data_IF_477806748974
#
_entry.id   IF_477806748974
#
_cell.length_a   1.000
_cell.length_b   1.000
_cell.length_c   1.000
_cell.angle_alpha   90.00
_cell.angle_beta   90.00
_cell.angle_gamma   90.00
#
_symmetry.space_group_name_H-M   'P 1'
#
loop_
_entity.id
_entity.type
_entity.pdbx_description
1 polymer ?
#
# COMPACT_ATOMS: atom_id res chain seq x y z
N UNK A 1 8.37 -0.62 -40.16
CA UNK A 1 7.73 0.02 -39.16
C UNK A 1 8.59 -0.84 -37.59
N UNK A 2 9.35 -0.65 -36.98
CA UNK A 2 9.60 -0.95 -36.07
C UNK A 2 8.58 -0.99 -35.01
N UNK A 3 8.31 -1.80 -34.57
CA UNK A 3 7.54 -2.42 -32.80
C UNK A 3 8.54 -1.56 -32.16
N UNK A 4 7.52 -0.77 -31.34
CA UNK A 4 8.37 -0.29 -30.32
C UNK A 4 7.87 -0.76 -29.42
N UNK A 5 8.42 -2.57 -29.27
CA UNK A 5 8.20 -2.78 -27.97
C UNK A 5 8.44 -2.70 -26.78
N UNK A 6 7.80 -1.65 -26.43
CA UNK A 6 7.72 -1.42 -24.62
C UNK A 6 8.30 -2.38 -23.45
N UNK A 7 9.03 -1.96 -23.09
CA UNK A 7 10.45 -3.09 -22.36
C UNK A 7 9.35 -3.27 -20.90
N UNK A 8 8.93 -4.46 -20.97
CA UNK A 8 7.83 -5.22 -19.56
C UNK A 8 8.66 -4.67 -18.40
N UNK A 9 8.19 -4.09 -17.60
CA UNK A 9 8.86 -3.99 -16.41
C UNK A 9 8.57 -4.77 -15.24
N UNK A 10 9.38 -5.54 -14.40
CA UNK A 10 9.27 -6.77 -13.34
C UNK A 10 8.92 -5.66 -11.96
N UNK A 11 8.01 -6.12 -11.18
CA UNK A 11 8.45 -6.13 -9.96
C UNK A 11 7.52 -7.43 -8.87
N UNK A 12 8.21 -7.52 -8.05
CA UNK A 12 7.83 -8.43 -6.95
C UNK A 12 7.19 -7.92 -6.18
N UNK A 13 5.80 -8.66 -5.56
CA UNK A 13 4.42 -8.32 -4.64
C UNK A 13 4.19 -9.72 -3.14
N UNK A 14 5.29 -9.15 -2.14
CA UNK A 14 4.60 -10.27 -0.58
C UNK A 14 3.24 -10.04 -0.38
N UNK A 15 2.03 -10.75 -0.65
CA UNK A 15 1.32 -10.77 0.10
C UNK A 15 0.81 -12.25 1.41
N UNK A 16 0.01 -11.55 1.86
CA UNK A 16 -0.56 -12.77 2.99
C UNK A 16 -1.04 -13.63 1.95
N UNK A 17 -1.03 -14.84 2.77
CA UNK A 17 -1.83 -16.24 2.17
C UNK A 17 -3.62 -15.45 1.85
N UNK A 18 -3.87 -15.09 3.09
CA UNK A 18 -5.79 -14.83 2.75
C UNK A 18 -5.79 -13.82 2.33
N UNK A 19 -4.75 -13.00 1.42
CA UNK A 19 -4.56 -11.93 0.46
C UNK A 19 -5.70 -11.89 -0.49
N UNK A 20 -6.97 -11.36 -0.71
CA UNK A 20 -7.66 -12.05 -2.40
C UNK A 20 -8.06 -10.55 -3.44
N UNK A 21 -7.29 -9.54 -2.78
CA UNK A 21 -7.53 -7.54 -3.74
C UNK A 21 -6.14 -7.54 -4.21
N UNK A 22 -4.75 -7.62 -3.77
CA UNK A 22 -3.75 -7.04 -4.24
C UNK A 22 -3.39 -7.48 -5.90
N UNK A 23 -3.35 -8.66 -5.81
CA UNK A 23 -3.49 -9.23 -7.15
C UNK A 23 -4.46 -8.94 -8.66
N UNK A 24 -5.82 -8.69 -8.11
CA UNK A 24 -6.93 -8.28 -8.53
C UNK A 24 -6.49 -6.93 -8.93
N UNK A 25 -6.28 -6.02 -8.15
CA UNK A 25 -5.80 -4.63 -8.23
C UNK A 25 -4.47 -4.62 -9.31
N UNK A 26 -3.47 -5.63 -8.96
CA UNK A 26 -2.54 -5.32 -9.75
C UNK A 26 -2.62 -5.70 -11.32
N UNK A 27 -3.83 -6.26 -11.47
CA UNK A 27 -4.56 -6.64 -12.73
C UNK A 27 -5.13 -5.30 -13.41
N UNK A 28 -5.10 -4.09 -12.97
CA UNK A 28 -6.07 -2.61 -13.39
C UNK A 28 -4.99 -2.06 -14.06
N UNK A 29 -3.28 -2.31 -13.43
CA UNK A 29 -2.09 -1.83 -14.27
C UNK A 29 -1.84 -2.17 -16.23
N UNK A 30 -1.58 -1.06 -16.71
CA UNK A 30 -0.79 -1.21 -18.01
C UNK A 30 0.00 -2.54 -18.31
N UNK A 31 -0.13 -2.92 -19.09
CA UNK A 31 0.93 -4.39 -19.43
C UNK A 31 2.42 -4.12 -19.54
N UNK A 32 2.72 -3.15 -19.72
CA UNK A 32 4.29 -2.44 -19.20
C UNK A 32 4.75 -3.21 -18.06
N UNK A 33 3.47 -2.95 -16.74
CA UNK A 33 4.13 -3.36 -15.41
C UNK A 33 3.57 -4.39 -14.97
N UNK A 34 4.25 -5.61 -14.77
CA UNK A 34 4.30 -7.02 -14.73
C UNK A 34 4.55 -7.00 -13.06
N UNK A 35 3.12 -7.77 -12.72
CA UNK A 35 4.09 -7.94 -10.66
C UNK A 35 3.65 -9.33 -11.19
N UNK A 36 4.90 -9.87 -9.96
CA UNK A 36 4.84 -11.16 -9.84
C UNK A 36 4.80 -11.22 -8.17
N UNK A 37 4.14 -12.58 -7.75
CA UNK A 37 3.51 -12.84 -6.32
C UNK A 37 3.75 -13.77 -5.65
N UNK A 38 4.72 -13.65 -4.33
CA UNK A 38 4.77 -14.38 -3.35
C UNK A 38 3.67 -14.62 -2.03
N UNK A 39 3.12 -15.43 -1.54
CA UNK A 39 2.36 -15.97 -0.65
C UNK A 39 3.00 -16.29 0.22
N UNK A 40 2.06 -15.50 1.49
CA UNK A 40 3.41 -15.96 2.91
C UNK A 40 2.03 -16.29 3.73
N UNK A 41 2.64 -17.25 4.75
CA UNK A 41 1.82 -17.89 5.96
C UNK A 41 2.13 -16.90 6.98
N UNK A 42 0.91 -16.87 7.73
CA UNK A 42 1.30 -15.56 9.01
C UNK A 42 2.28 -16.75 9.91
N UNK A 43 3.15 -16.07 10.78
CA UNK A 43 3.90 -16.17 11.73
C UNK A 43 2.71 -16.32 13.06
N UNK A 44 1.61 -15.97 13.16
CA UNK A 44 1.07 -15.88 15.02
C UNK A 44 -0.71 -16.31 14.75
N UNK A 45 -1.33 -16.73 15.41
CA UNK A 45 -2.37 -17.05 15.89
C UNK A 45 -3.35 -15.85 15.95
N UNK A 46 -2.96 -14.60 15.90
CA UNK A 46 -3.83 -13.28 15.89
C UNK A 46 -3.92 -13.02 14.92
N UNK A 47 -5.27 -12.32 14.65
CA UNK A 47 -5.06 -11.75 13.37
C UNK A 47 -4.66 -10.45 13.13
N UNK A 48 -4.20 -10.33 11.64
CA UNK A 48 -2.98 -9.75 11.15
C UNK A 48 -1.42 -9.54 11.61
N UNK A 49 -1.45 -10.68 11.98
CA UNK A 49 0.41 -10.55 12.60
C UNK A 49 1.17 -10.60 11.48
N UNK A 50 2.29 -10.50 11.94
CA UNK A 50 3.67 -10.45 10.92
C UNK A 50 3.36 -11.90 9.78
N UNK A 51 3.84 -11.78 8.48
CA UNK A 51 4.55 -13.11 7.88
C UNK A 51 5.60 -13.62 8.86
N UNK A 52 5.64 -15.08 8.23
CA UNK A 52 7.06 -15.84 8.90
C UNK A 52 7.90 -15.49 8.26
N UNK A 53 8.98 -15.24 8.55
CA UNK A 53 10.51 -14.41 8.39
C UNK A 53 11.02 -15.44 7.52
N UNK A 54 10.75 -16.92 7.41
CA UNK A 54 11.83 -18.08 6.79
C UNK A 54 10.63 -17.93 5.03
N UNK A 55 9.13 -17.34 5.40
CA UNK A 55 8.21 -17.46 4.02
C UNK A 55 9.11 -16.06 3.10
N UNK A 56 9.22 -14.88 3.77
CA UNK A 56 9.65 -13.96 3.69
C UNK A 56 10.84 -13.92 2.65
N UNK A 57 11.96 -14.62 3.21
CA UNK A 57 13.12 -15.38 2.91
C UNK A 57 13.40 -16.00 1.57
N UNK A 58 12.79 -17.27 2.06
CA UNK A 58 12.17 -17.84 0.40
C UNK A 58 11.86 -17.65 -0.48
N UNK A 59 10.52 -16.39 -0.81
CA UNK A 59 9.95 -15.89 -1.74
C UNK A 59 10.64 -14.67 -2.28
N UNK A 60 11.81 -14.06 -1.42
CA UNK A 60 12.20 -13.23 -1.99
C UNK A 60 13.14 -13.37 -3.03
N UNK A 61 13.97 -14.81 -2.47
CA UNK A 61 14.79 -14.94 -3.18
C UNK A 61 14.05 -15.63 -4.74
N UNK A 62 12.73 -16.14 -4.62
CA UNK A 62 12.24 -16.78 -5.88
C UNK A 62 12.19 -15.51 -6.70
N UNK A 63 11.75 -13.99 -6.34
CA UNK A 63 10.95 -13.03 -6.86
C UNK A 63 12.24 -12.56 -7.75
N UNK A 64 13.05 -13.08 -6.93
CA UNK A 64 14.97 -12.40 -7.50
C UNK A 64 15.46 -13.28 -8.61
N UNK A 65 15.20 -14.77 -8.65
CA UNK A 65 15.22 -15.44 -10.20
C UNK A 65 14.55 -14.87 -11.35
N UNK A 66 12.81 -14.49 -10.74
CA UNK A 66 12.12 -13.54 -12.00
C UNK A 66 12.65 -12.70 -12.30
N UNK A 67 13.87 -11.99 -11.98
CA UNK A 67 14.60 -10.87 -12.26
C UNK A 67 13.79 -9.30 -12.19
N UNK A 68 13.24 -9.46 -11.05
CA UNK A 68 12.56 -8.49 -10.92
C UNK A 68 12.85 -7.37 -10.48
N UNK A 69 12.68 -5.72 -10.50
CA UNK A 69 13.21 -5.02 -10.18
C UNK A 69 13.02 -4.08 -9.10
N UNK A 70 12.10 -4.23 -7.98
CA UNK A 70 11.71 -4.62 -6.80
C UNK A 70 10.85 -5.39 -6.13
N UNK A 71 10.86 -5.21 -4.99
CA UNK A 71 10.20 -6.16 -4.35
C UNK A 71 9.16 -5.24 -2.77
N UNK A 72 7.67 -5.60 -2.81
CA UNK A 72 6.96 -4.84 -1.90
C UNK A 72 6.27 -5.88 -1.45
N UNK A 73 6.58 -5.27 0.15
CA UNK A 73 5.71 -6.36 1.17
C UNK A 73 4.09 -5.88 1.11
N UNK A 74 3.21 -6.25 0.60
CA UNK A 74 1.86 -5.55 0.83
C UNK A 74 0.96 -6.05 1.77
N UNK A 75 1.68 -6.46 3.50
CA UNK A 75 1.19 -6.15 4.50
C UNK A 75 1.21 -5.14 5.28
N UNK A 76 -0.11 -4.18 5.47
CA UNK A 76 0.52 -3.08 6.01
C UNK A 76 0.24 -3.25 7.20
N UNK A 77 -0.23 -4.44 7.71
CA UNK A 77 -0.42 -4.29 9.66
C UNK A 77 0.89 -4.78 9.97
N UNK A 78 1.77 -5.66 9.16
CA UNK A 78 3.01 -6.21 10.14
C UNK A 78 3.58 -5.29 10.77
N UNK A 79 4.14 -3.55 9.55
CA UNK A 79 4.88 -2.52 10.05
C UNK A 79 4.46 -1.91 11.38
N UNK A 80 3.23 -2.48 11.69
CA UNK A 80 2.44 -1.85 12.79
C UNK A 80 2.76 -2.56 13.95
N UNK A 81 3.58 -3.74 14.09
CA UNK A 81 4.28 -4.52 15.39
C UNK A 81 4.74 -4.38 15.91
N UNK A 82 6.21 -4.04 15.33
CA UNK A 82 7.49 -3.26 15.72
C UNK A 82 7.86 -2.29 15.16
N UNK A 83 8.71 -1.04 15.88
CA UNK A 83 9.27 0.10 15.66
C UNK A 83 10.07 -0.16 13.82
N UNK A 84 11.17 -1.23 14.25
CA UNK A 84 12.23 -1.35 13.42
C UNK A 84 11.61 -2.52 12.40
N UNK A 85 10.62 -2.78 12.18
CA UNK A 85 10.02 -4.19 11.35
C UNK A 85 10.21 -3.45 10.16
N UNK A 86 10.00 -2.66 9.10
CA UNK A 86 10.01 -1.79 8.25
C UNK A 86 11.36 -2.14 7.39
N UNK A 87 12.97 -1.19 8.79
CA UNK A 87 14.34 -1.83 8.53
C UNK A 87 14.21 -2.83 8.45
N UNK A 88 14.32 -4.09 9.32
CA UNK A 88 14.85 -5.48 9.17
C UNK A 88 14.39 -5.83 8.14
N UNK A 89 13.17 -6.00 7.51
CA UNK A 89 12.25 -6.32 6.34
C UNK A 89 12.48 -6.30 5.14
N UNK A 90 12.76 -5.08 5.08
CA UNK A 90 13.33 -4.38 3.66
C UNK A 90 14.72 -4.92 3.68
N UNK A 91 15.56 -4.42 4.66
CA UNK A 91 16.68 -5.30 4.31
C UNK A 91 16.97 -6.90 4.15
N UNK A 92 16.24 -7.53 4.68
CA UNK A 92 15.38 -9.01 4.03
C UNK A 92 15.36 -9.26 3.09
N UNK A 93 13.99 -8.78 2.26
CA UNK A 93 13.60 -8.70 1.06
C UNK A 93 14.54 -8.28 -0.06
N UNK A 94 15.13 -6.81 0.34
CA UNK A 94 16.59 -7.04 -0.53
C UNK A 94 17.46 -7.74 -0.60
N UNK A 95 18.29 -7.98 0.55
CA UNK A 95 19.15 -9.24 0.39
C UNK A 95 18.92 -10.54 -0.62
N UNK A 96 17.31 -11.24 -0.15
CA UNK A 96 17.08 -11.96 -0.89
C UNK A 96 16.45 -12.18 -2.24
N UNK A 97 16.38 -11.07 -2.67
CA UNK A 97 15.60 -10.78 -4.35
C UNK A 97 16.64 -9.74 -4.53
N UNK A 98 18.16 -9.24 -4.59
CA UNK A 98 19.42 -8.71 -4.89
C UNK A 98 18.75 -7.25 -5.28
N UNK A 99 17.31 -6.57 -4.89
CA UNK A 99 16.93 -5.42 -5.79
C UNK A 99 16.25 -4.43 -4.74
N UNK A 100 16.23 -3.11 -4.66
CA UNK A 100 15.14 -2.78 -3.27
C UNK A 100 13.88 -3.02 -3.59
N UNK A 101 13.89 -2.85 -1.78
CA UNK A 101 12.72 -3.16 -1.49
C UNK A 101 12.07 -2.03 -0.52
N UNK A 102 10.40 -2.19 -0.08
CA UNK A 102 9.60 -1.33 0.36
C UNK A 102 8.28 -2.44 0.99
N UNK A 103 7.50 -1.59 1.99
CA UNK A 103 6.70 -2.05 2.74
C UNK A 103 5.62 -1.21 2.01
N UNK A 104 4.09 -1.89 2.50
CA UNK A 104 3.17 -1.01 1.96
C UNK A 104 2.56 0.57 3.28
N UNK A 105 3.55 0.21 4.37
CA UNK A 105 3.16 1.11 4.97
C UNK A 105 4.11 2.30 4.82
N UNK A 106 5.07 1.95 4.50
CA UNK A 106 6.17 3.06 4.03
C UNK A 106 5.80 3.61 2.64
N UNK A 107 5.42 3.12 1.98
CA UNK A 107 4.69 3.55 0.87
C UNK A 107 3.77 4.68 0.93
N UNK A 108 2.81 4.73 2.39
CA UNK A 108 1.29 5.12 2.71
C UNK A 108 2.15 6.17 3.05
N UNK A 109 2.79 6.26 3.67
CA UNK A 109 3.72 7.18 4.78
C UNK A 109 4.39 8.55 3.80
N UNK A 110 5.26 8.01 2.75
CA UNK A 110 6.14 8.58 1.73
C UNK A 110 5.16 8.93 0.68
N UNK A 111 3.74 8.41 0.51
CA UNK A 111 2.88 9.11 -0.80
C UNK A 111 2.43 10.43 -0.18
N UNK A 112 1.75 10.45 1.09
CA UNK A 112 1.10 11.51 1.71
C UNK A 112 2.31 12.45 2.31
N UNK A 113 3.57 12.36 2.33
CA UNK A 113 4.24 13.14 2.96
C UNK A 113 4.23 13.89 0.54
N UNK A 114 4.72 13.12 0.34
CA UNK A 114 5.09 13.73 -1.27
C UNK A 114 3.63 14.28 -1.51
N UNK A 115 2.52 14.19 -1.16
CA UNK A 115 1.41 15.23 -1.74
C UNK A 115 1.46 16.44 -0.57
N UNK A 116 2.73 16.79 0.33
CA UNK A 116 2.49 17.73 0.98
C UNK A 116 1.72 17.47 2.09
N UNK A 117 0.86 16.73 2.60
CA UNK A 117 -0.26 16.52 3.60
C UNK A 117 0.63 16.43 4.74
N UNK A 118 0.02 16.54 5.90
CA UNK A 118 0.21 16.17 7.05
C UNK A 118 -1.04 15.47 8.58
N UNK A 119 -2.36 16.52 7.99
CA UNK A 119 -3.06 16.06 8.30
C UNK A 119 -4.14 15.28 8.03
N UNK A 120 -4.22 13.98 8.58
CA UNK A 120 -4.82 12.98 7.83
C UNK A 120 -5.88 12.62 8.66
N UNK A 121 -7.06 12.09 7.69
CA UNK A 121 -8.14 11.23 8.17
C UNK A 121 -7.75 9.86 7.75
N UNK A 122 -7.89 8.53 8.56
CA UNK A 122 -7.80 7.15 8.85
C UNK A 122 -9.02 6.68 8.52
N UNK A 123 -9.53 6.23 7.55
CA UNK A 123 -10.27 4.85 6.82
C UNK A 123 -9.97 3.85 6.91
N UNK A 124 -9.95 2.54 7.87
CA UNK A 124 -9.37 1.56 7.87
C UNK A 124 -10.11 0.05 7.82
N UNK A 125 -9.70 -1.22 7.33
CA UNK A 125 -10.77 -2.10 7.96
C UNK A 125 -10.03 -2.13 9.34
N UNK A 126 -9.84 -2.06 10.13
CA UNK A 126 -8.82 -2.62 11.17
C UNK A 126 -9.84 -2.82 12.50
N UNK A 127 -9.56 -3.26 13.26
CA UNK A 127 -9.85 -2.98 14.95
C UNK A 127 -9.41 -1.61 15.78
N UNK A 128 -9.69 -1.58 16.43
CA UNK A 128 -9.35 -0.13 17.47
C UNK A 128 -8.16 -0.07 17.74
N UNK A 129 -7.52 -1.37 18.46
CA UNK A 129 -5.90 -1.45 18.90
C UNK A 129 -5.23 -1.22 17.87
N UNK A 130 -5.31 -2.58 16.44
CA UNK A 130 -4.91 -1.65 15.07
C UNK A 130 -4.56 -0.65 14.64
N UNK A 131 -5.98 -0.19 14.55
CA UNK A 131 -5.87 1.55 14.59
C UNK A 131 -5.13 2.85 14.86
N UNK A 132 -4.87 2.21 16.39
CA UNK A 132 -4.17 3.19 17.30
C UNK A 132 -2.82 2.97 16.74
N UNK A 133 -2.34 1.60 16.18
CA UNK A 133 -1.01 1.34 16.09
C UNK A 133 -0.45 2.03 14.86
N UNK A 134 -1.52 2.29 14.00
CA UNK A 134 -1.30 2.78 12.50
C UNK A 134 -1.42 4.17 12.87
N UNK A 135 -2.06 4.54 13.91
CA UNK A 135 -1.75 6.66 14.02
C UNK A 135 -0.62 6.40 14.45
N UNK A 136 -0.29 5.96 15.78
CA UNK A 136 1.35 6.28 16.19
C UNK A 136 2.42 6.05 14.98
N UNK A 137 2.03 4.90 14.33
CA UNK A 137 3.51 4.64 13.36
C UNK A 137 3.06 5.97 12.16
N UNK A 138 2.49 6.47 11.94
CA UNK A 138 2.25 7.05 10.94
C UNK A 138 2.64 8.57 11.35
N UNK A 139 2.26 8.88 12.94
CA UNK A 139 2.78 10.06 13.50
C UNK A 139 4.12 9.66 13.71
N UNK A 140 5.11 8.99 14.14
CA UNK A 140 6.05 8.98 14.81
C UNK A 140 7.11 8.52 13.62
N UNK A 141 6.47 7.51 12.48
CA UNK A 141 7.55 7.36 11.13
C UNK A 141 7.69 8.42 9.96
N UNK A 142 6.70 9.79 9.98
CA UNK A 142 6.46 10.62 8.87
C UNK A 142 5.70 11.75 9.30
N UNK A 143 5.75 11.78 10.78
CA UNK A 143 5.07 13.74 11.30
C UNK A 143 3.41 13.52 10.85
N UNK A 144 2.99 12.43 10.48
CA UNK A 144 1.42 12.84 10.07
C UNK A 144 0.20 12.48 11.44
N UNK A 145 -0.57 14.12 11.37
CA UNK A 145 -1.26 14.40 12.58
C UNK A 145 -2.63 13.51 12.02
N UNK A 146 -2.70 12.40 12.94
CA UNK A 146 -4.44 11.99 12.60
C UNK A 146 -5.21 12.56 13.14
N UNK A 147 -6.37 13.15 12.50
CA UNK A 147 -7.38 14.27 13.09
C UNK A 147 -8.57 13.52 13.36
N UNK A 148 -8.87 12.57 12.28
CA UNK A 148 -9.94 11.38 12.66
C UNK A 148 -9.58 10.38 12.31
N UNK A 149 -10.54 8.99 12.90
CA UNK A 149 -10.08 7.47 12.34
C UNK A 149 -11.36 6.84 12.74
N UNK A 150 -11.64 6.21 11.75
CA UNK A 150 -12.90 5.34 11.33
C UNK A 150 -12.22 3.68 11.00
N UNK A 151 -12.67 2.79 11.96
CA UNK A 151 -12.37 1.55 11.75
C UNK A 151 -13.30 0.57 11.52
N UNK A 152 -13.64 -0.13 10.31
CA UNK A 152 -14.89 -1.10 10.07
C UNK A 152 -14.98 -2.24 10.85
N UNK A 153 -13.55 -2.73 12.32
CA UNK A 153 -13.20 -3.59 12.94
C UNK A 153 -13.30 -5.01 12.04
N UNK A 154 -13.23 -5.42 11.03
CA UNK A 154 -12.83 -6.27 10.37
C UNK A 154 -12.07 -7.21 11.24
N UNK A 155 -13.02 -8.38 11.17
CA UNK A 155 -12.27 -9.54 12.44
C UNK A 155 -11.13 -10.09 11.88
N UNK A 156 -11.00 -10.35 10.60
CA UNK A 156 -9.98 -10.58 9.44
C UNK A 156 -9.45 -10.69 8.55
N UNK A 157 -8.28 -10.97 8.14
CA UNK A 157 -8.24 -10.96 6.46
C UNK A 157 -9.25 -10.92 5.59
N UNK A 158 -9.88 -11.50 5.41
CA UNK A 158 -10.98 -12.55 4.61
C UNK A 158 -12.01 -11.16 4.45
N UNK A 159 -12.44 -10.88 6.06
CA UNK A 159 -13.68 -9.98 6.19
C UNK A 159 -13.35 -8.76 5.88
N UNK A 160 -11.95 -8.12 5.42
CA UNK A 160 -11.10 -7.25 4.95
C UNK A 160 -11.83 -7.18 3.34
N UNK A 161 -11.53 -8.28 2.75
CA UNK A 161 -11.81 -8.53 1.22
C UNK A 161 -13.13 -8.64 0.83
N UNK A 162 -14.33 -8.21 1.36
CA UNK A 162 -15.57 -8.66 1.87
C UNK A 162 -15.79 -6.82 1.68
N UNK A 163 -15.13 -6.09 2.11
CA UNK A 163 -15.77 -5.13 2.09
C UNK A 163 -15.56 -4.29 1.02
N UNK A 164 -16.51 -2.82 0.42
CA UNK A 164 -17.01 -2.52 -0.88
C UNK A 164 -16.39 -0.93 -0.81
N UNK A 165 -15.69 -0.68 -1.82
CA UNK A 165 -15.38 0.89 -1.98
C UNK A 165 -16.70 1.50 -1.70
N UNK A 166 -17.54 1.40 -1.52
CA UNK A 166 -18.41 2.25 -0.45
C UNK A 166 -18.63 2.38 0.78
N UNK A 167 -18.20 1.37 1.54
CA UNK A 167 -17.88 1.95 3.01
C UNK A 167 -17.14 2.65 3.30
N UNK A 168 -15.65 2.92 2.59
CA UNK A 168 -14.96 3.86 2.57
C UNK A 168 -15.43 5.24 2.24
N UNK A 169 -16.38 5.44 1.26
CA UNK A 169 -16.90 6.68 0.65
C UNK A 169 -18.22 6.88 1.91
N UNK A 170 -18.93 6.75 2.22
CA UNK A 170 -19.64 6.68 3.40
C UNK A 170 -19.00 7.04 4.65
N UNK A 171 -17.83 6.41 4.93
CA UNK A 171 -16.75 7.05 6.06
C UNK A 171 -16.41 8.25 5.65
N UNK A 172 -15.77 8.53 4.61
CA UNK A 172 -15.31 9.76 3.87
C UNK A 172 -16.52 10.58 4.51
N UNK A 173 -17.64 11.08 3.75
CA UNK A 173 -18.76 11.55 4.02
C UNK A 173 -19.61 12.16 5.02
N UNK A 174 -19.08 11.09 6.76
CA UNK A 174 -19.28 11.38 7.63
C UNK A 174 -18.18 12.03 8.50
N UNK A 175 -16.89 11.94 8.23
CA UNK A 175 -15.84 12.08 8.81
C UNK A 175 -15.03 13.81 8.06
N UNK A 176 -15.50 14.13 7.13
CA UNK A 176 -15.04 15.00 6.31
C UNK A 176 -15.06 16.39 7.07
N UNK A 177 -13.87 16.97 7.39
CA UNK A 177 -13.85 18.77 7.49
C UNK A 177 -12.88 19.22 7.18
N UNK A 178 -12.76 20.33 6.89
CA UNK A 178 -11.85 21.72 6.45
C UNK A 178 -10.03 21.34 6.86
N UNK A 179 -9.97 20.55 8.22
CA UNK A 179 -8.47 20.31 8.57
C UNK A 179 -8.06 19.43 7.91
N UNK A 180 -8.62 18.24 7.65
CA UNK A 180 -8.31 17.11 7.07
C UNK A 180 -7.33 17.61 5.28
N UNK A 181 -6.13 17.43 5.39
CA UNK A 181 -5.51 17.54 4.18
C UNK A 181 -5.87 16.43 3.16
N UNK A 182 -6.24 15.25 3.62
CA UNK A 182 -5.80 14.08 2.72
C UNK A 182 -6.53 12.87 3.65
N UNK A 183 -7.08 11.75 2.97
CA UNK A 183 -7.86 10.98 3.02
C UNK A 183 -6.50 9.44 3.26
N UNK A 184 -6.73 9.16 4.17
CA UNK A 184 -5.95 7.74 4.33
C UNK A 184 -6.45 6.39 4.64
N UNK A 185 -6.20 5.46 3.60
CA UNK A 185 -7.07 3.85 3.57
C UNK A 185 -5.92 2.87 3.63
N UNK A 186 -5.79 2.78 4.96
CA UNK A 186 -4.75 1.45 4.72
C UNK A 186 -5.13 0.21 4.84
N UNK A 187 -4.61 -0.84 4.56
CA UNK A 187 -5.07 -1.84 4.17
C UNK A 187 -5.11 -2.67 3.06
N UNK A 188 -4.06 -3.38 2.54
CA UNK A 188 -3.90 -4.06 0.53
C UNK A 188 -5.00 -4.49 0.62
N UNK A 189 -5.63 -5.54 1.69
CA UNK A 189 -6.98 -6.62 1.42
C UNK A 189 -8.38 -5.63 1.02
N UNK A 190 -8.21 -4.38 1.35
CA UNK A 190 -9.46 -3.20 1.09
C UNK A 190 -9.67 -3.22 -0.69
N UNK A 191 -10.53 -3.41 -1.94
CA UNK A 191 -10.37 -3.35 -2.67
C UNK A 191 -10.76 -1.17 -2.75
N UNK A 192 -9.81 -0.84 -3.54
CA UNK A 192 -10.16 0.82 -3.10
C UNK A 192 -9.58 1.70 -4.28
N UNK A 193 -8.59 0.73 -4.97
CA UNK A 193 -7.67 1.90 -6.24
C UNK A 193 -8.56 2.14 -7.07
N UNK A 194 -9.30 1.10 -7.73
CA UNK A 194 -10.85 2.01 -8.79
C UNK A 194 -11.42 3.30 -8.56
N UNK A 195 -11.60 3.32 -7.20
CA UNK A 195 -12.23 4.06 -6.41
C UNK A 195 -12.23 5.97 -6.38
N UNK A 196 -10.59 5.95 -6.15
CA UNK A 196 -10.20 6.92 -5.41
C UNK A 196 -9.93 8.32 -6.55
N UNK A 197 -10.18 8.43 -8.16
CA UNK A 197 -10.32 9.56 -8.32
C UNK A 197 -11.50 9.25 -8.39
N UNK A 198 -12.73 8.85 -8.02
CA UNK A 198 -14.10 9.42 -7.84
C UNK A 198 -14.00 10.02 -6.70
N UNK A 199 -13.77 9.22 -5.65
CA UNK A 199 -13.92 9.70 -4.50
C UNK A 199 -13.12 11.13 -4.41
N UNK A 200 -12.16 11.44 -4.94
CA UNK A 200 -11.08 12.66 -4.94
C UNK A 200 -11.89 13.74 -5.62
N UNK A 201 -12.71 13.31 -6.60
CA UNK A 201 -13.62 14.91 -7.46
C UNK A 201 -14.93 14.70 -6.18
N UNK A 202 -15.24 14.17 -5.74
CA UNK A 202 -16.42 13.59 -4.55
C UNK A 202 -16.04 15.43 -3.81
N UNK A 203 -14.93 14.44 -2.98
CA UNK A 203 -14.61 14.88 -1.76
C UNK A 203 -13.43 16.40 -1.76
N UNK A 204 -12.93 16.58 -3.09
CA UNK A 204 -11.97 17.83 -3.56
C UNK A 204 -10.39 17.51 -2.64
N UNK A 205 -10.36 16.49 -2.08
CA UNK A 205 -9.41 16.24 -1.19
C UNK A 205 -8.89 14.87 -1.93
N UNK A 206 -7.11 14.81 -1.85
CA UNK A 206 -6.20 13.37 -2.24
C UNK A 206 -6.94 12.12 -1.24
N UNK A 207 -7.23 11.48 -1.82
CA UNK A 207 -7.22 9.95 -1.27
C UNK A 207 -5.98 9.13 -1.10
N UNK A 208 -5.11 8.74 -0.54
CA UNK A 208 -3.97 7.40 -0.52
C UNK A 208 -4.26 6.59 0.25
N UNK A 209 -4.39 5.03 -0.86
CA UNK A 209 -4.85 3.74 -0.42
C UNK A 209 -3.69 3.17 -0.57
N UNK A 210 -3.55 1.95 0.03
CA UNK A 210 -2.28 1.33 0.18
C UNK A 210 -1.90 0.49 -1.02
N UNK A 211 -2.56 -0.10 -2.05
CA UNK A 211 -2.52 -0.62 -3.12
C UNK A 211 -1.72 0.11 -4.43
N UNK A 212 -2.57 1.68 -3.73
CA UNK A 212 -2.21 3.10 -5.08
C UNK A 212 -0.66 3.24 -4.48
N UNK A 213 -0.70 3.57 -3.27
CA UNK A 213 0.86 4.12 -2.80
C UNK A 213 2.08 2.88 -3.25
N UNK A 214 1.52 1.79 -3.52
CA UNK A 214 2.41 0.80 -3.67
C UNK A 214 2.69 1.02 -5.29
N UNK A 215 1.79 1.08 -5.98
CA UNK A 215 2.11 1.23 -7.20
C UNK A 215 3.08 2.67 -7.53
N UNK A 216 2.83 3.53 -6.55
CA UNK A 216 3.41 4.84 -6.76
C UNK A 216 4.92 4.68 -6.29
N UNK A 217 5.01 4.26 -5.27
CA UNK A 217 6.56 3.72 -4.94
C UNK A 217 7.25 2.88 -5.90
N UNK A 218 6.95 1.76 -6.41
CA UNK A 218 6.82 1.48 -7.98
C UNK A 218 7.01 1.71 -8.96
N UNK A 219 6.49 3.06 -9.40
CA UNK A 219 6.98 3.72 -10.19
C UNK A 219 7.91 5.32 -10.46
N UNK A 220 7.98 5.35 -9.14
CA UNK A 220 9.22 6.24 -8.45
C UNK A 220 10.46 5.29 -8.26
N UNK A 221 10.13 4.27 -7.64
CA UNK A 221 11.32 3.54 -8.34
C UNK A 221 12.05 2.86 -9.56
N UNK A 222 10.96 3.06 -10.26
CA UNK A 222 11.41 2.12 -11.93
C UNK A 222 11.71 3.87 -13.00
N UNK A 223 11.39 5.06 -12.16
CA UNK A 223 12.07 6.21 -13.06
C UNK A 223 11.46 6.14 -14.42
N UNK A 224 10.04 5.77 -14.49
CA UNK A 224 9.68 5.09 -15.97
C UNK A 224 8.74 6.72 -16.52
N UNK A 225 8.88 7.71 -15.58
CA UNK A 225 7.80 8.90 -16.26
C UNK A 225 6.17 8.30 -16.29
N UNK A 226 5.84 6.71 -16.09
CA UNK A 226 4.69 6.50 -16.19
C UNK A 226 3.47 7.23 -15.15
N UNK A 227 2.52 7.04 -15.76
CA UNK A 227 1.08 8.41 -15.13
C UNK A 227 -0.02 7.08 -15.59
N UNK A 228 -0.52 7.25 -14.32
CA UNK A 228 -1.94 6.38 -13.86
C UNK A 228 -3.22 6.92 -13.08
N UNK A 229 -3.47 8.34 -14.28
CA UNK A 229 -4.63 8.98 -13.83
C UNK A 229 -6.02 9.04 -13.59
N UNK A 230 -6.17 7.65 -14.26
CA UNK A 230 -7.65 6.89 -13.61
C UNK A 230 -7.64 6.03 -12.08
N UNK A 231 -6.28 5.87 -11.28
CA UNK A 231 -6.47 5.77 -10.05
C UNK A 231 -6.25 7.18 -9.67
N UNK A 232 -6.32 8.62 -9.17
CA UNK A 232 -6.47 9.66 -8.75
C UNK A 232 -4.90 10.24 -8.98
N UNK A 233 -4.95 11.60 -7.76
CA UNK A 233 -4.05 12.29 -7.99
C UNK A 233 -2.41 11.55 -8.16
N UNK A 234 -2.58 11.03 -6.68
CA UNK A 234 -1.16 9.96 -6.41
C UNK A 234 -0.03 9.44 -8.07
N UNK A 235 -1.21 8.79 -8.27
CA UNK A 235 -0.46 8.48 -9.62
C UNK A 235 -0.79 9.40 -10.95
N UNK A 236 -1.54 9.91 -10.79
CA UNK A 236 -1.48 11.20 -12.02
C UNK A 236 -0.38 12.01 -11.78
N UNK A 237 0.34 12.26 -10.83
CA UNK A 237 1.00 13.14 -10.75
C UNK A 237 2.37 12.56 -10.40
N UNK A 238 2.37 11.83 -10.10
CA UNK A 238 3.85 10.51 -9.50
C UNK A 238 4.57 11.70 -8.67
N UNK A 239 4.27 12.54 -7.44
CA UNK A 239 5.11 13.45 -7.24
C UNK A 239 6.56 12.94 -6.66
N UNK A 240 7.39 13.40 -6.44
CA UNK A 240 8.96 13.04 -5.88
C UNK A 240 8.72 12.73 -4.30
N UNK A 241 9.08 11.41 -3.70
CA UNK A 241 9.60 11.36 -2.10
C UNK A 241 9.75 13.06 -1.44
N UNK A 242 9.19 13.15 -0.10
CA UNK A 242 9.42 14.59 0.16
C UNK A 242 10.87 14.15 1.09
N UNK A 243 11.54 14.83 0.75
CA UNK A 243 13.38 14.60 1.54
C UNK A 243 13.34 14.99 2.85
#
# INVERSE_FOLDING_TARGET
>A
MRENTLKQRHFGVLIPSTNTTVEMECRLLPMTYQAHFGRLMSSGAGSFSPSRDEDIDYQSRLLGTARVEMVILAQTSASLFAEDYDDVVTKRMGVGAGVPAITSAQAVGRAVRALGARRVAIVSPYSDAVNERAARYFKTKYGLDTIVLEGFRATDAYAIGQLGPQHARDAFARIDRPEIEVFVVPGGNFPTMSSVASWEREFKKPVVTTNQASIWAMLRAFNSGGRLPAFGRLLAEVPADAS
#
